data_IF_996508499147
#
_entry.id   IF_996508499147
#
_cell.length_a   1.000
_cell.length_b   1.000
_cell.length_c   1.000
_cell.angle_alpha   90.00
_cell.angle_beta   90.00
_cell.angle_gamma   90.00
#
_symmetry.space_group_name_H-M   'P 1'
#
loop_
_entity.id
_entity.type
_entity.pdbx_description
1 polymer ?
#
# COMPACT_ATOMS: atom_id res chain seq x y z
N UNK A 1 -3.70 14.04 11.20
CA UNK A 1 -3.63 15.15 9.56
C UNK A 1 -4.42 14.56 8.32
N UNK A 2 -4.68 15.66 7.77
CA UNK A 2 -6.49 15.09 6.89
C UNK A 2 -5.86 13.93 5.82
N UNK A 3 -6.88 13.28 5.33
CA UNK A 3 -7.30 12.23 4.36
C UNK A 3 -6.44 12.84 3.07
N UNK A 4 -6.87 13.84 2.77
CA UNK A 4 -6.77 14.59 1.55
C UNK A 4 -5.22 14.79 1.38
N UNK A 5 -4.72 14.98 2.49
CA UNK A 5 -3.46 15.64 2.46
C UNK A 5 -1.70 14.20 2.22
N UNK A 6 -2.85 13.02 2.98
CA UNK A 6 -2.10 11.46 2.65
C UNK A 6 -2.27 10.79 1.40
N UNK A 7 -3.31 11.36 0.63
CA UNK A 7 -3.53 11.00 -0.60
C UNK A 7 -2.79 11.93 -2.01
N UNK A 8 -2.76 12.74 -1.55
CA UNK A 8 -1.76 14.01 -2.41
C UNK A 8 -0.16 13.78 -2.45
N UNK A 9 -0.03 13.30 -1.18
CA UNK A 9 1.63 12.82 -1.05
C UNK A 9 1.67 11.34 -1.53
N UNK A 10 0.74 10.52 -1.33
CA UNK A 10 0.86 9.08 -1.71
C UNK A 10 0.36 8.83 -3.80
N UNK A 11 -0.26 9.70 -4.09
CA UNK A 11 -0.15 10.08 -5.36
C UNK A 11 0.54 10.25 -6.27
N UNK A 12 2.02 10.31 -5.86
CA UNK A 12 3.37 10.10 -6.36
C UNK A 12 3.83 9.37 -6.85
N UNK A 13 3.32 8.05 -6.04
CA UNK A 13 3.77 6.26 -6.07
C UNK A 13 4.07 6.45 -8.04
N UNK A 14 5.58 6.00 -8.26
CA UNK A 14 5.87 6.02 -9.47
C UNK A 14 5.78 4.01 -9.54
N UNK A 15 6.00 3.37 -8.46
CA UNK A 15 6.01 2.01 -8.93
C UNK A 15 5.84 1.31 -7.48
N UNK A 16 5.40 0.09 -7.85
CA UNK A 16 5.07 -0.80 -6.98
C UNK A 16 5.43 -2.23 -6.80
N UNK A 17 6.58 -2.59 -6.53
CA UNK A 17 6.96 -3.80 -5.90
C UNK A 17 6.93 -4.36 -4.82
N UNK A 18 7.55 -5.89 -4.52
CA UNK A 18 7.79 -6.71 -3.54
C UNK A 18 8.74 -6.59 -2.97
N UNK A 19 8.88 -6.68 -1.74
CA UNK A 19 9.99 -6.80 -1.05
C UNK A 19 9.66 -8.18 0.36
N UNK A 20 10.84 -8.87 0.61
CA UNK A 20 10.89 -10.19 1.92
C UNK A 20 10.93 -8.86 2.68
N UNK A 21 10.03 -9.15 4.01
CA UNK A 21 10.35 -8.27 5.10
C UNK A 21 10.88 -9.63 6.31
N UNK A 22 12.43 -9.46 6.44
CA UNK A 22 13.18 -10.39 6.67
C UNK A 22 13.21 -10.45 8.67
N UNK A 23 12.20 -9.30 8.75
CA UNK A 23 12.18 -9.50 10.47
C UNK A 23 11.25 -9.39 11.11
N UNK A 24 9.85 -10.91 10.60
CA UNK A 24 9.13 -11.34 11.39
C UNK A 24 9.29 -13.04 11.65
N UNK A 25 9.20 -13.84 12.85
CA UNK A 25 9.09 -15.04 12.63
C UNK A 25 8.03 -15.76 12.04
N UNK A 26 6.92 -14.89 11.34
CA UNK A 26 6.13 -15.05 10.10
C UNK A 26 6.56 -14.76 8.90
N UNK A 27 6.26 -15.57 7.78
CA UNK A 27 6.85 -15.04 6.22
C UNK A 27 5.79 -13.99 5.77
N UNK A 28 6.25 -12.80 5.72
CA UNK A 28 5.69 -11.91 5.33
C UNK A 28 6.44 -11.60 4.25
N UNK A 29 5.47 -10.48 3.43
CA UNK A 29 6.22 -9.99 2.34
C UNK A 29 5.52 -8.57 2.30
N UNK A 30 6.22 -7.51 2.10
CA UNK A 30 6.09 -6.07 1.63
C UNK A 30 5.44 -5.52 0.34
N UNK A 31 4.35 -4.75 0.20
CA UNK A 31 3.85 -4.21 -1.09
C UNK A 31 4.63 -2.97 -0.75
N UNK A 32 5.86 -2.57 -1.51
CA UNK A 32 6.40 -1.38 -1.77
C UNK A 32 6.05 0.35 -2.74
N UNK A 33 5.38 0.53 -1.89
CA UNK A 33 5.07 2.04 -2.65
C UNK A 33 6.56 2.66 -3.25
N UNK A 34 6.81 2.78 -4.31
CA UNK A 34 8.40 3.49 -5.04
C UNK A 34 7.90 5.00 -5.06
N UNK A 35 8.65 5.84 -4.54
CA UNK A 35 8.82 6.93 -4.61
C UNK A 35 9.86 7.57 -5.20
N UNK A 36 10.19 8.61 -5.77
CA UNK A 36 11.06 9.42 -6.39
C UNK A 36 12.12 10.47 -4.84
N UNK A 37 13.31 10.20 -4.84
CA UNK A 37 14.01 10.43 -3.43
C UNK A 37 13.65 12.19 -3.50
N UNK A 38 12.93 12.86 -4.62
CA UNK A 38 12.79 14.98 -4.23
C UNK A 38 11.13 14.60 -3.44
N UNK A 39 10.85 13.42 -3.06
CA UNK A 39 9.22 13.87 -2.39
C UNK A 39 9.55 12.44 -0.62
N UNK A 40 10.77 12.50 -0.74
CA UNK A 40 10.82 11.88 0.89
C UNK A 40 10.40 12.42 2.22
N UNK A 41 10.35 13.52 2.51
CA UNK A 41 9.82 13.91 3.65
C UNK A 41 8.52 14.10 3.62
N UNK A 42 8.00 14.36 2.46
CA UNK A 42 6.10 14.15 2.26
C UNK A 42 5.88 12.72 2.36
N UNK A 43 6.22 11.90 1.75
CA UNK A 43 5.86 10.77 1.49
C UNK A 43 5.83 10.00 3.15
N UNK A 44 7.01 10.08 4.57
CA UNK A 44 7.16 9.87 5.62
C UNK A 44 6.07 10.55 6.31
N UNK A 45 5.79 11.90 5.94
CA UNK A 45 5.10 12.67 6.79
C UNK A 45 3.48 11.93 6.69
N UNK A 46 3.41 11.35 5.22
CA UNK A 46 2.02 11.01 5.28
C UNK A 46 2.12 9.45 5.29
N UNK A 47 2.99 8.71 5.23
CA UNK A 47 2.97 7.38 6.34
C UNK A 47 2.99 7.24 7.42
N UNK A 48 3.52 8.24 8.12
CA UNK A 48 2.90 8.73 9.76
C UNK A 48 2.04 8.43 10.00
N UNK A 49 1.70 9.98 9.47
CA UNK A 49 -0.28 10.28 10.05
C UNK A 49 -0.70 9.06 9.30
N UNK A 50 -0.66 8.27 8.23
CA UNK A 50 -1.55 7.08 8.20
C UNK A 50 -1.43 6.14 8.81
N UNK A 51 -0.09 5.60 9.62
CA UNK A 51 0.02 4.48 10.79
C UNK A 51 -0.58 5.19 12.05
N UNK A 52 -1.23 6.25 12.38
CA UNK A 52 -1.44 7.07 13.71
C UNK A 52 -3.16 6.95 13.65
N UNK A 53 -3.39 7.18 12.01
CA UNK A 53 -5.08 6.73 12.25
C UNK A 53 -5.16 5.42 12.23
N UNK A 54 -4.13 4.14 11.79
CA UNK A 54 -4.28 2.81 11.78
C UNK A 54 -4.07 2.15 12.83
N UNK A 55 -3.20 2.88 14.05
CA UNK A 55 -2.77 2.54 15.21
C UNK A 55 -3.74 1.79 16.07
N UNK A 56 -5.20 2.31 15.85
CA UNK A 56 -6.12 1.91 16.65
C UNK A 56 -6.82 1.04 15.95
N UNK A 57 -6.93 0.83 15.03
CA UNK A 57 -7.59 -0.06 13.68
C UNK A 57 -6.98 -0.91 12.93
N UNK A 58 -7.96 -1.75 12.31
CA UNK A 58 -7.15 -2.63 10.92
C UNK A 58 -6.88 -1.85 9.66
N UNK A 59 -6.48 -2.14 8.89
CA UNK A 59 -5.88 -1.32 7.23
C UNK A 59 -6.76 -2.59 6.86
N UNK A 60 -7.01 -2.42 5.72
CA UNK A 60 -7.16 -3.13 4.24
C UNK A 60 -6.86 -2.81 3.23
N UNK A 61 -6.15 -3.49 2.14
CA UNK A 61 -5.68 -2.99 0.68
C UNK A 61 -6.60 -3.73 -0.18
N UNK A 62 -7.06 -2.41 -0.95
CA UNK A 62 -7.74 -2.86 -2.27
C UNK A 62 -7.20 -2.77 -3.65
N UNK A 63 -6.42 -3.85 -4.27
CA UNK A 63 -6.18 -3.35 -5.82
C UNK A 63 -7.24 -3.60 -6.87
N UNK A 64 -7.56 -2.26 -7.11
CA UNK A 64 -8.23 -2.22 -8.21
C UNK A 64 -8.47 -2.38 -9.63
N UNK A 65 -9.21 -3.05 -10.23
CA UNK A 65 -8.50 -3.03 -11.79
C UNK A 65 -9.45 -2.19 -12.75
N UNK A 66 -8.55 -1.27 -13.20
CA UNK A 66 -8.90 -0.05 -14.10
C UNK A 66 -9.61 -0.79 -15.69
N UNK A 67 -9.75 0.33 -16.13
CA UNK A 67 -11.01 -0.30 -17.76
C UNK A 67 -9.12 -0.33 -18.64
N UNK A 68 -8.06 0.01 -17.83
CA UNK A 68 -6.90 0.11 -19.00
C UNK A 68 -5.80 -1.10 -18.38
N UNK A 69 -5.79 -2.16 -18.64
CA UNK A 69 -4.92 -3.22 -18.72
C UNK A 69 -4.12 -3.04 -18.12
N UNK A 70 -3.50 -3.62 -17.11
CA UNK A 70 -2.05 -2.69 -16.73
C UNK A 70 -1.91 -1.87 -15.61
N UNK A 71 -3.28 -1.20 -15.26
CA UNK A 71 -3.29 0.21 -14.59
C UNK A 71 -4.22 0.05 -13.29
N UNK A 72 -4.31 0.21 -12.39
CA UNK A 72 -4.88 -0.11 -11.35
C UNK A 72 -4.82 0.92 -10.61
N UNK A 73 -6.10 1.22 -9.35
CA UNK A 73 -6.07 2.05 -8.37
C UNK A 73 -5.64 1.31 -7.24
N UNK A 74 -5.19 1.65 -5.77
CA UNK A 74 -5.30 1.26 -4.31
C UNK A 74 -5.83 2.05 -4.03
N UNK A 75 -6.79 1.30 -2.82
CA UNK A 75 -7.68 1.92 -1.62
C UNK A 75 -6.85 1.15 -0.49
N UNK A 76 -6.50 2.20 0.34
CA UNK A 76 -6.25 1.52 1.49
C UNK A 76 -7.43 1.94 2.58
N UNK A 77 -8.07 1.06 2.97
CA UNK A 77 -9.17 0.80 4.15
C UNK A 77 -8.85 1.07 5.71
N UNK A 78 -9.75 1.60 6.70
CA UNK A 78 -9.78 1.42 8.09
C UNK A 78 -10.60 1.97 8.02
N UNK A 79 -11.28 1.96 9.87
CA UNK A 79 -12.01 2.32 10.43
C UNK A 79 -12.32 3.77 10.96
N UNK A 80 -10.86 4.15 10.74
CA UNK A 80 -10.30 5.35 11.66
C UNK A 80 -10.39 6.66 10.38
N UNK A 81 -11.21 6.25 9.24
CA UNK A 81 -11.23 7.26 8.03
C UNK A 81 -12.64 7.24 7.60
N UNK A 82 -13.51 7.93 7.26
CA UNK A 82 -15.22 8.16 6.90
C UNK A 82 -14.79 7.32 5.41
N UNK A 83 -13.72 7.58 4.58
CA UNK A 83 -13.59 7.29 2.86
C UNK A 83 -12.40 6.63 3.29
N UNK A 84 -12.11 5.60 2.12
CA UNK A 84 -10.45 5.14 1.63
C UNK A 84 -9.67 6.20 1.36
N UNK A 85 -8.30 6.02 1.50
CA UNK A 85 -7.46 6.64 1.04
C UNK A 85 -6.81 6.10 -0.54
N UNK A 86 -7.39 6.93 -1.52
CA UNK A 86 -7.11 6.45 -2.97
C UNK A 86 -5.91 6.70 -3.59
N UNK A 87 -5.32 5.70 -3.94
CA UNK A 87 -4.01 5.95 -4.98
C UNK A 87 -4.20 5.23 -6.27
N UNK A 88 -4.14 6.61 -7.40
CA UNK A 88 -5.17 6.75 -8.64
C UNK A 88 -4.01 5.73 -9.48
N UNK A 89 -4.35 5.79 -10.69
CA UNK A 89 -3.58 5.40 -11.97
C UNK A 89 -2.27 4.53 -11.36
N UNK A 90 -1.88 3.88 -11.21
CA UNK A 90 -0.52 3.04 -10.87
C UNK A 90 -0.74 1.86 -11.73
N UNK A 91 0.63 1.61 -12.51
CA UNK A 91 1.55 0.58 -13.59
C UNK A 91 1.44 -0.59 -12.23
N UNK A 92 1.18 -1.37 -12.31
CA UNK A 92 1.56 -2.65 -11.63
C UNK A 92 1.25 -3.90 -12.71
N UNK A 93 2.73 -4.45 -13.05
CA UNK A 93 3.24 -5.59 -13.63
C UNK A 93 2.16 -6.86 -13.50
N UNK A 94 2.01 -7.68 -14.57
CA UNK A 94 1.24 -8.77 -14.02
C UNK A 94 1.93 -10.03 -13.02
N UNK A 95 3.41 -9.58 -13.29
CA UNK A 95 4.38 -10.84 -12.42
C UNK A 95 4.05 -10.20 -11.04
N UNK A 96 4.55 -8.98 -11.18
CA UNK A 96 4.37 -8.37 -9.36
C UNK A 96 2.61 -8.88 -8.66
N UNK A 97 1.42 -8.24 -9.94
CA UNK A 97 0.56 -8.98 -9.25
C UNK A 97 0.16 -10.13 -9.21
N UNK A 98 0.48 -11.15 -10.05
CA UNK A 98 0.84 -12.53 -10.41
C UNK A 98 1.64 -13.08 -8.43
N UNK A 99 2.23 -12.45 -8.34
CA UNK A 99 3.20 -12.36 -6.85
C UNK A 99 2.60 -12.03 -6.02
N UNK A 100 1.34 -11.11 -5.87
CA UNK A 100 0.83 -10.51 -5.01
C UNK A 100 -0.67 -11.48 -4.69
N UNK A 101 -1.47 -12.04 -5.72
CA UNK A 101 -2.47 -13.26 -5.73
C UNK A 101 -1.79 -14.58 -5.22
N UNK A 102 -0.37 -14.94 -5.01
CA UNK A 102 0.25 -16.22 -4.79
C UNK A 102 0.46 -16.24 -3.55
N UNK A 103 0.76 -15.18 -3.01
CA UNK A 103 1.18 -14.82 -1.73
C UNK A 103 0.09 -14.85 -0.35
N UNK A 104 -0.86 -13.72 -1.05
CA UNK A 104 -2.49 -13.62 -0.70
C UNK A 104 -2.85 -14.86 -0.56
N UNK A 105 -3.36 -16.14 -1.67
CA UNK A 105 -3.52 -17.36 -1.51
C UNK A 105 -2.77 -18.50 -0.41
N UNK A 106 -1.47 -17.97 -0.25
CA UNK A 106 -0.16 -18.74 0.94
C UNK A 106 -0.88 -18.41 2.40
N UNK A 107 -1.71 -17.35 2.35
CA UNK A 107 -1.51 -16.97 3.89
C UNK A 107 -0.82 -16.36 4.45
N UNK A 108 0.59 -15.83 3.14
CA UNK A 108 1.71 -15.18 4.27
C UNK A 108 0.88 -13.63 4.41
N UNK A 109 1.62 -13.06 5.45
CA UNK A 109 1.48 -11.89 6.14
C UNK A 109 1.64 -10.71 5.38
N UNK A 110 0.50 -9.40 5.10
CA UNK A 110 1.13 -8.62 4.44
C UNK A 110 1.53 -7.47 5.08
N UNK A 111 2.46 -6.31 4.23
CA UNK A 111 2.97 -5.06 4.75
C UNK A 111 2.83 -4.23 3.80
N UNK A 112 2.40 -2.99 3.90
CA UNK A 112 2.40 -1.79 3.05
C UNK A 112 3.52 -1.23 3.52
N UNK A 113 4.41 -0.62 2.49
CA UNK A 113 5.96 0.21 3.08
C UNK A 113 6.06 1.17 2.16
N UNK A 114 7.31 1.84 2.21
CA UNK A 114 8.01 2.68 0.66
C UNK A 114 9.35 2.28 0.72
N UNK A 115 9.61 2.18 -0.19
CA UNK A 115 11.49 2.88 -0.34
C UNK A 115 12.13 4.06 0.03
N UNK A 116 11.22 5.15 0.59
CA UNK A 116 12.06 6.05 1.53
C UNK A 116 12.63 5.96 2.72
N UNK A 117 12.40 4.92 3.68
CA UNK A 117 12.19 4.94 5.35
C UNK A 117 12.14 3.34 4.84
N UNK A 118 13.66 2.63 5.53
CA UNK A 118 13.62 1.22 5.41
C UNK A 118 12.47 0.61 7.19
N UNK A 119 12.88 1.29 8.26
CA UNK A 119 12.95 0.97 9.19
C UNK A 119 11.57 1.22 10.37
N UNK A 120 10.90 1.99 9.81
CA UNK A 120 9.93 2.62 10.33
C UNK A 120 8.74 2.88 9.70
N UNK A 121 8.76 2.82 8.47
CA UNK A 121 7.43 2.90 7.90
C UNK A 121 6.00 1.96 7.64
N UNK A 122 6.44 0.67 8.19
CA UNK A 122 5.74 -0.70 7.95
C UNK A 122 3.71 -0.23 8.31
N UNK A 123 3.35 -0.80 7.72
CA UNK A 123 1.95 -0.80 8.13
C UNK A 123 1.50 -2.04 7.87
N UNK A 124 0.92 -2.64 9.01
CA UNK A 124 0.15 -4.06 8.51
C UNK A 124 -0.65 -4.58 7.87
N UNK A 125 -1.37 -4.54 7.09
CA UNK A 125 -2.41 -4.92 6.23
C UNK A 125 -3.35 -6.60 6.70
N UNK A 126 -4.16 -6.35 7.25
CA UNK A 126 -5.15 -7.59 7.90
C UNK A 126 -5.79 -8.48 6.44
N UNK A 127 -6.38 -7.14 5.34
CA UNK A 127 -7.56 -8.48 4.03
C UNK A 127 -6.30 -7.33 3.25
N UNK A 128 -6.36 -8.03 1.76
CA UNK A 128 -5.91 -7.55 0.76
C UNK A 128 -6.35 -8.01 -0.40
N UNK A 129 -7.20 -7.44 -1.34
CA UNK A 129 -8.11 -7.95 -1.87
C UNK A 129 -7.18 -7.58 -3.46
N UNK A 130 -8.13 -8.32 -4.85
CA UNK A 130 -7.89 -8.00 -6.06
C UNK A 130 -9.26 -8.08 -7.07
N UNK A 131 -9.60 -7.22 -7.10
CA UNK A 131 -11.44 -7.00 -7.61
C UNK A 131 -11.15 -5.80 -8.72
N UNK A 132 -12.59 -5.74 -9.43
CA UNK A 132 -12.70 -4.82 -9.85
C UNK A 132 -13.80 -3.67 -8.97
N UNK A 133 -13.96 -2.33 -9.10
CA UNK A 133 -13.82 -2.13 -8.55
C UNK A 133 -15.27 -0.74 -9.10
N UNK A 134 -15.80 0.05 -9.42
CA UNK A 134 -17.03 0.74 -9.79
C UNK A 134 -16.54 1.68 -9.74
#
# INVERSE_FOLDING_TARGET
MDRFVIESALSDVNEIFLSGVENSTLEQFGIVLGFKATNTDQVLNAFIGLKDIICENSAQLAICKTRLTGIYDLEIKTEGLDEPIRIMNKAIDNETLGAIEDRINNNQGVVLTTNVSEEDNIISISEVQIKACD
#
